data_IF_408692850956
#
_entry.id   IF_408692850956
#
_cell.length_a   1.000
_cell.length_b   1.000
_cell.length_c   1.000
_cell.angle_alpha   90.00
_cell.angle_beta   90.00
_cell.angle_gamma   90.00
#
_symmetry.space_group_name_H-M   'P 1'
#
loop_
_entity.id
_entity.type
_entity.pdbx_description
1 polymer ?
#
# COMPACT_ATOMS: atom_id res chain seq x y z
N UNK A 1 -3.82 -32.31 1.83
CA UNK A 1 -3.03 -31.11 1.19
C UNK A 1 -3.64 -30.30 0.57
N UNK A 2 -4.03 -29.24 0.65
CA UNK A 2 -4.69 -27.79 0.16
C UNK A 2 -4.02 -27.62 -1.42
N UNK A 3 -4.35 -28.42 -2.77
CA UNK A 3 -4.49 -27.95 -3.81
C UNK A 3 -4.77 -26.72 -4.18
N UNK A 4 -5.40 -25.91 -3.72
CA UNK A 4 -5.69 -24.45 -3.82
C UNK A 4 -4.26 -24.02 -4.91
N UNK A 5 -4.25 -23.60 -6.16
CA UNK A 5 -3.21 -23.05 -7.22
C UNK A 5 -3.79 -21.46 -6.43
N UNK A 6 -2.44 -21.03 -6.07
CA UNK A 6 -1.89 -19.66 -5.72
C UNK A 6 -2.91 -18.67 -6.71
N UNK A 7 -3.42 -17.66 -6.18
CA UNK A 7 -4.50 -16.71 -6.80
C UNK A 7 -3.85 -15.65 -7.45
N UNK A 8 -2.31 -15.61 -7.32
CA UNK A 8 -1.13 -15.06 -7.80
C UNK A 8 -0.01 -15.56 -8.88
N UNK A 9 -0.04 -14.56 -9.33
CA UNK A 9 1.51 -15.40 -10.53
C UNK A 9 2.87 -14.89 -9.75
N UNK A 10 3.35 -15.42 -9.95
CA UNK A 10 4.85 -14.85 -9.81
C UNK A 10 5.14 -13.14 -10.21
N UNK A 11 5.05 -13.17 -11.27
CA UNK A 11 4.90 -11.50 -11.69
C UNK A 11 4.33 -10.85 -11.01
N UNK A 12 3.20 -11.43 -9.88
CA UNK A 12 2.41 -10.34 -9.06
C UNK A 12 2.65 -10.36 -7.64
N UNK A 13 3.79 -11.08 -7.58
CA UNK A 13 4.39 -10.99 -6.27
C UNK A 13 5.83 -10.43 -6.40
N UNK A 14 6.57 -10.45 -7.74
CA UNK A 14 7.20 -9.51 -7.89
C UNK A 14 6.89 -8.14 -7.35
N UNK A 15 5.82 -7.71 -8.55
CA UNK A 15 5.23 -6.38 -8.56
C UNK A 15 4.89 -5.62 -7.39
N UNK A 16 4.32 -6.68 -6.49
CA UNK A 16 3.60 -6.22 -4.95
C UNK A 16 4.94 -5.81 -3.81
N UNK A 17 5.82 -6.95 -3.89
CA UNK A 17 7.04 -6.43 -3.31
C UNK A 17 7.71 -5.32 -4.09
N UNK A 18 8.02 -4.83 -4.84
CA UNK A 18 8.65 -3.65 -5.79
C UNK A 18 8.01 -2.61 -5.04
N UNK A 19 6.18 -2.60 -4.64
CA UNK A 19 4.88 -1.87 -4.53
C UNK A 19 5.73 -1.50 -2.56
N UNK A 20 6.21 -2.53 -2.13
CA UNK A 20 6.09 -2.85 -0.64
C UNK A 20 7.38 -2.17 -0.60
N UNK A 21 8.69 -2.41 -1.23
CA UNK A 21 9.84 -1.67 -1.08
C UNK A 21 9.95 0.00 -1.41
N UNK A 22 8.82 0.40 -2.34
CA UNK A 22 7.98 1.98 -2.47
C UNK A 22 7.94 2.58 -1.17
N UNK A 23 6.99 1.42 -0.07
CA UNK A 23 6.57 2.55 0.56
C UNK A 23 7.04 1.79 1.61
N UNK A 24 8.29 1.22 1.97
CA UNK A 24 9.23 1.24 2.62
C UNK A 24 10.37 2.12 2.99
N UNK A 25 10.52 2.33 1.61
CA UNK A 25 11.22 4.11 1.46
C UNK A 25 10.70 5.32 1.73
N UNK A 26 9.36 5.15 2.02
CA UNK A 26 8.82 6.19 2.64
C UNK A 26 8.29 6.33 4.02
N UNK A 27 8.82 4.75 4.78
CA UNK A 27 8.50 5.46 6.18
C UNK A 27 8.82 5.76 6.97
N UNK A 28 8.03 6.70 7.88
CA UNK A 28 8.51 7.64 8.96
C UNK A 28 8.20 8.96 8.44
N UNK A 29 8.86 9.22 7.01
CA UNK A 29 8.24 10.56 6.07
C UNK A 29 7.10 11.28 5.90
N UNK A 30 5.44 10.30 5.97
CA UNK A 30 4.69 10.91 5.43
C UNK A 30 3.76 11.12 6.56
N UNK A 31 4.06 11.77 7.76
CA UNK A 31 3.06 12.32 8.88
C UNK A 31 2.32 11.11 9.48
N UNK A 32 1.37 12.04 9.85
CA UNK A 32 -0.04 10.82 10.17
C UNK A 32 -0.49 9.50 9.02
N UNK A 33 -0.09 10.05 7.54
CA UNK A 33 -0.56 8.97 6.76
C UNK A 33 0.44 7.57 6.56
N UNK A 34 -0.26 6.71 6.48
CA UNK A 34 0.60 5.53 5.93
C UNK A 34 1.59 6.00 4.96
N UNK A 35 2.62 5.16 4.91
CA UNK A 35 3.97 5.01 3.49
C UNK A 35 3.48 3.94 2.71
N UNK A 36 2.18 4.41 1.43
CA UNK A 36 1.86 3.56 0.18
C UNK A 36 2.97 3.49 -0.71
N UNK A 37 3.35 2.20 -1.29
CA UNK A 37 4.33 2.25 -2.90
C UNK A 37 2.48 1.45 -4.10
N UNK A 38 2.66 1.86 -4.77
CA UNK A 38 1.96 2.00 -6.09
C UNK A 38 2.98 1.62 -7.23
N UNK A 39 2.71 0.40 -8.09
CA UNK A 39 3.11 -0.02 -9.50
C UNK A 39 2.00 -0.22 -10.42
N UNK A 40 2.26 0.24 -11.49
CA UNK A 40 1.55 0.31 -12.51
C UNK A 40 2.15 -0.67 -13.73
N UNK A 41 1.50 -1.47 -14.30
CA UNK A 41 2.35 -2.41 -15.46
C UNK A 41 1.26 -2.68 -16.51
N UNK A 42 1.51 -2.92 -17.48
CA UNK A 42 0.42 -3.66 -18.37
C UNK A 42 1.77 -4.16 -19.45
N UNK A 43 1.00 -5.23 -20.13
CA UNK A 43 2.01 -6.38 -20.71
C UNK A 43 3.17 -6.80 -19.88
N UNK A 44 3.03 -7.09 -18.32
CA UNK A 44 4.42 -7.41 -17.34
C UNK A 44 5.70 -6.13 -18.24
N UNK A 45 5.18 -5.17 -17.95
CA UNK A 45 6.33 -3.78 -18.06
C UNK A 45 5.45 -3.08 -16.96
N UNK A 46 6.89 -2.42 -16.44
CA UNK A 46 5.99 -1.08 -15.59
C UNK A 46 6.08 -0.05 -16.32
N UNK A 47 4.82 0.40 -16.20
CA UNK A 47 4.71 2.08 -17.09
C UNK A 47 5.28 3.09 -16.02
N UNK A 48 4.91 2.70 -14.67
CA UNK A 48 5.26 3.71 -13.39
C UNK A 48 4.98 3.12 -12.31
N UNK A 49 5.75 4.24 -11.42
CA UNK A 49 5.65 3.94 -9.66
C UNK A 49 5.26 4.97 -8.94
N UNK A 50 4.79 5.11 -8.02
CA UNK A 50 4.71 5.75 -7.25
C UNK A 50 4.66 5.06 -5.74
N UNK A 51 4.71 6.64 -5.09
CA UNK A 51 4.49 6.07 -3.26
C UNK A 51 4.12 7.64 -2.58
N UNK A 52 3.47 7.42 -1.66
CA UNK A 52 2.72 8.75 -0.38
C UNK A 52 4.03 9.45 -0.68
N UNK A 53 3.68 11.10 -0.95
CA UNK A 53 4.83 12.00 -0.82
C UNK A 53 5.00 12.48 0.54
N UNK A 54 6.00 13.24 0.57
CA UNK A 54 6.43 13.77 1.94
C UNK A 54 5.28 14.40 2.52
N UNK A 55 5.16 14.56 3.88
CA UNK A 55 4.10 14.83 4.91
C UNK A 55 3.00 14.10 4.29
N UNK A 56 2.65 13.03 3.94
CA UNK A 56 1.32 12.30 3.52
C UNK A 56 0.62 12.49 2.35
N UNK A 57 1.13 13.39 1.56
CA UNK A 57 0.26 13.89 -0.06
C UNK A 57 1.25 14.16 -0.99
N UNK A 58 0.47 14.24 -2.18
CA UNK A 58 -0.15 13.11 -2.67
C UNK A 58 0.02 11.77 -2.53
N UNK A 59 -0.90 10.96 -2.65
CA UNK A 59 -1.03 9.61 -2.25
C UNK A 59 -0.27 8.56 -3.39
N UNK A 60 0.09 7.83 -3.51
CA UNK A 60 0.87 6.57 -4.25
C UNK A 60 0.19 6.18 -5.31
N UNK A 61 -0.83 6.35 -5.49
CA UNK A 61 -1.56 5.84 -6.52
C UNK A 61 -1.92 7.01 -7.49
N UNK A 62 -2.33 8.39 -6.90
CA UNK A 62 -2.05 9.55 -7.11
C UNK A 62 -0.83 9.96 -8.10
N UNK A 63 0.21 9.55 -7.44
CA UNK A 63 1.84 9.79 -8.14
C UNK A 63 2.22 8.93 -9.07
N UNK A 64 1.65 7.86 -8.85
CA UNK A 64 2.13 6.50 -9.90
C UNK A 64 1.18 6.97 -11.24
N UNK A 65 0.09 7.23 -11.29
CA UNK A 65 -0.41 7.87 -12.25
C UNK A 65 0.30 8.67 -12.94
N UNK A 66 0.41 10.17 -12.19
CA UNK A 66 0.72 11.26 -12.75
C UNK A 66 2.23 11.44 -13.59
N UNK A 67 3.34 10.23 -12.80
CA UNK A 67 4.49 9.75 -12.98
C UNK A 67 4.46 9.36 -14.82
N UNK A 68 3.33 8.61 -14.95
CA UNK A 68 3.19 8.05 -16.21
C UNK A 68 3.45 8.88 -17.26
N UNK A 69 4.13 8.40 -18.26
CA UNK A 69 4.09 8.98 -19.64
C UNK A 69 3.41 8.40 -20.52
N UNK A 70 2.97 7.29 -20.41
CA UNK A 70 1.78 6.10 -21.11
C UNK A 70 0.47 6.14 -21.08
N UNK A 71 -0.11 5.71 -21.82
CA UNK A 71 -1.37 5.12 -21.30
C UNK A 71 -1.69 4.49 -21.03
N UNK A 72 -2.40 4.52 -19.53
CA UNK A 72 -2.76 3.85 -18.43
C UNK A 72 -3.92 2.58 -19.20
N UNK A 73 -4.45 3.15 -19.82
CA UNK A 73 -6.10 2.23 -20.28
C UNK A 73 -5.52 0.78 -20.55
N UNK A 74 -6.43 0.00 -19.64
CA UNK A 74 -6.24 -1.70 -19.84
C UNK A 74 -5.14 -2.12 -18.68
N UNK A 75 -4.29 -0.78 -18.23
CA UNK A 75 -3.39 -1.55 -17.21
C UNK A 75 -3.97 -2.29 -16.33
N UNK A 76 -3.12 -2.59 -14.94
CA UNK A 76 -2.91 -3.42 -13.73
C UNK A 76 -1.86 -2.25 -12.92
N UNK A 77 -2.34 -2.08 -11.91
CA UNK A 77 -2.19 -1.26 -10.62
C UNK A 77 -1.97 -2.37 -9.23
N UNK A 78 -0.67 -2.30 -8.80
CA UNK A 78 -0.46 -2.90 -7.57
C UNK A 78 -0.23 -2.05 -6.54
N UNK A 79 -1.10 -1.94 -5.54
CA UNK A 79 -0.83 -0.81 -4.30
C UNK A 79 -0.88 -1.72 -2.84
N UNK A 80 -0.25 -1.55 -2.05
CA UNK A 80 0.25 -1.82 -0.46
C UNK A 80 -1.18 -1.74 -0.17
N UNK A 81 -1.78 -1.16 0.11
CA UNK A 81 -3.20 -0.51 1.11
C UNK A 81 -4.06 -0.91 0.39
N UNK A 82 -5.31 -0.79 1.00
CA UNK A 82 -6.56 -0.77 0.15
C UNK A 82 -6.79 1.09 -0.38
N UNK A 83 -7.05 1.72 -1.67
CA UNK A 83 -7.36 2.68 -2.21
C UNK A 83 -8.42 3.39 -1.30
N UNK A 84 -7.59 4.53 -1.05
CA UNK A 84 -8.80 5.45 -0.14
C UNK A 84 -10.29 5.86 -1.04
N UNK A 85 -11.30 5.75 -0.71
CA UNK A 85 -12.75 5.80 -1.47
C UNK A 85 -13.64 6.62 -1.05
N UNK A 86 -13.24 7.55 -0.08
CA UNK A 86 -13.32 8.95 0.73
C UNK A 86 -13.67 10.28 0.07
N UNK A 87 -14.29 11.12 -0.12
CA UNK A 87 -13.43 12.41 -0.23
C UNK A 87 -13.45 12.91 0.99
N UNK A 88 -12.22 13.44 0.98
CA UNK A 88 -11.14 14.17 1.73
C UNK A 88 -10.52 15.39 1.61
N UNK A 89 -9.56 16.14 1.55
CA UNK A 89 -9.00 17.17 1.00
C UNK A 89 -8.91 17.39 -0.40
N UNK A 90 -8.79 15.73 -0.46
CA UNK A 90 -8.31 15.25 -2.22
C UNK A 90 -9.91 14.32 -2.79
N UNK A 91 -10.00 14.28 -3.73
CA UNK A 91 -10.75 13.40 -4.42
C UNK A 91 -10.50 12.26 -4.22
N UNK A 92 -11.01 10.85 -3.97
CA UNK A 92 -10.41 9.65 -3.77
C UNK A 92 -9.23 9.09 -4.56
N UNK A 93 -8.63 8.01 -4.26
CA UNK A 93 -7.66 7.30 -5.07
C UNK A 93 -9.15 6.39 -6.58
N UNK A 94 -10.01 5.75 -5.67
CA UNK A 94 -10.89 5.06 -6.36
C UNK A 94 -11.16 5.65 -8.20
N UNK A 95 -11.16 7.56 -7.58
CA UNK A 95 -11.96 8.32 -8.77
C UNK A 95 -10.75 8.11 -10.29
N UNK A 96 -9.80 8.96 -9.33
CA UNK A 96 -8.50 8.31 -10.14
C UNK A 96 -8.35 7.28 -11.41
N UNK A 97 -8.55 6.23 -10.44
CA UNK A 97 -8.00 4.84 -11.22
C UNK A 97 -9.45 4.59 -12.15
N UNK A 98 -10.66 4.90 -12.38
CA UNK A 98 -11.63 4.91 -13.04
C UNK A 98 -11.37 5.88 -14.37
N UNK A 99 -11.11 7.18 -14.03
CA UNK A 99 -11.03 7.91 -14.77
C UNK A 99 -9.62 7.83 -15.93
N UNK A 100 -8.77 6.83 -15.63
CA UNK A 100 -7.69 6.18 -16.04
C UNK A 100 -7.60 5.06 -16.80
N UNK A 101 -9.31 4.66 -16.40
CA UNK A 101 -9.18 3.05 -17.30
C UNK A 101 -8.33 1.71 -16.51
N UNK A 102 -8.10 2.13 -15.55
CA UNK A 102 -6.89 1.15 -15.25
C UNK A 102 -8.20 0.29 -14.97
N UNK A 103 -7.80 -1.43 -15.43
CA UNK A 103 -8.49 -2.74 -15.82
C UNK A 103 -8.59 -3.52 -14.61
N UNK A 104 -7.55 -3.56 -14.17
CA UNK A 104 -7.33 -4.40 -12.65
C UNK A 104 -6.64 -3.65 -11.37
N UNK A 105 -7.02 -3.66 -10.30
CA UNK A 105 -6.02 -3.43 -8.93
C UNK A 105 -6.49 -4.72 -7.74
N UNK A 106 -4.91 -4.50 -7.79
CA UNK A 106 -4.76 -5.56 -6.47
C UNK A 106 -3.98 -5.24 -5.72
N UNK A 107 -4.51 -5.10 -4.77
CA UNK A 107 -4.20 -4.55 -3.26
C UNK A 107 -3.58 -5.62 -1.94
N UNK A 108 -2.70 -4.92 -1.78
CA UNK A 108 -1.43 -6.46 -0.43
C UNK A 108 -2.72 -5.98 0.99
N UNK A 109 -3.25 -5.25 1.17
CA UNK A 109 -4.22 -5.18 2.80
C UNK A 109 -5.32 -4.46 2.68
N UNK A 110 -6.41 -5.29 3.30
CA UNK A 110 -7.59 -3.40 3.51
C UNK A 110 -7.11 -2.86 4.67
N UNK A 111 -7.97 -1.42 4.55
CA UNK A 111 -7.42 -0.50 5.22
C UNK A 111 -8.39 -0.63 6.68
N UNK A 112 -7.72 -0.23 7.87
CA UNK A 112 -7.94 -0.85 8.67
C UNK A 112 -9.18 0.84 8.97
N UNK A 113 -9.28 1.64 8.53
CA UNK A 113 -9.97 3.02 8.48
C UNK A 113 -11.68 2.73 8.13
N UNK A 114 -12.23 3.01 9.03
CA UNK A 114 -13.69 2.45 8.32
C UNK A 114 -14.25 3.45 7.39
N UNK A 115 -13.75 5.02 6.94
CA UNK A 115 -14.07 5.51 6.08
C UNK A 115 -14.03 4.49 4.56
N UNK A 116 -13.30 3.72 4.44
CA UNK A 116 -12.38 3.19 3.34
C UNK A 116 -12.68 1.59 3.29
N UNK A 117 -12.53 0.82 4.68
CA UNK A 117 -12.39 -0.58 4.54
C UNK A 117 -13.69 -0.83 3.69
N UNK A 118 -13.48 -2.09 2.94
CA UNK A 118 -14.52 -3.04 2.27
C UNK A 118 -14.76 -2.40 1.11
N UNK A 119 -15.10 -0.82 1.20
CA UNK A 119 -15.57 -0.28 0.04
C UNK A 119 -14.99 0.15 -1.18
N UNK A 120 -13.69 -0.26 -1.46
CA UNK A 120 -13.02 0.12 -2.51
C UNK A 120 -13.44 -0.87 -3.24
N UNK A 121 -13.38 -2.28 -3.03
CA UNK A 121 -13.88 -3.36 -4.08
C UNK A 121 -14.98 -3.14 -4.30
N UNK A 122 -16.51 -2.45 -3.87
CA UNK A 122 -17.64 -2.63 -4.37
C UNK A 122 -17.59 -1.46 -5.19
N UNK A 123 -16.83 -0.13 -4.95
CA UNK A 123 -16.86 0.88 -6.13
C UNK A 123 -16.08 0.44 -6.98
N UNK A 124 -15.18 -0.05 -7.35
CA UNK A 124 -14.14 -0.37 -8.17
C UNK A 124 -15.29 -1.57 -9.26
N UNK A 125 -15.35 -2.31 -8.84
CA UNK A 125 -16.40 -3.21 -9.19
C UNK A 125 -17.86 -2.93 -10.15
N UNK A 126 -18.18 -1.99 -9.97
CA UNK A 126 -19.71 -1.35 -9.92
C UNK A 126 -19.08 -0.64 -11.40
N UNK A 127 -17.66 -0.19 -11.81
CA UNK A 127 -17.12 0.55 -12.88
C UNK A 127 -16.61 -0.36 -13.28
N UNK A 128 -16.49 -1.79 -13.42
CA UNK A 128 -16.35 -2.80 -14.40
C UNK A 128 -14.48 -2.98 -14.51
N UNK A 129 -13.89 -2.41 -13.11
CA UNK A 129 -12.41 -2.73 -12.82
C UNK A 129 -12.19 -4.32 -12.31
N UNK A 130 -11.47 -5.19 -12.04
CA UNK A 130 -11.29 -6.24 -11.94
C UNK A 130 -10.39 -5.94 -10.09
N UNK A 131 -10.54 -6.62 -9.62
CA UNK A 131 -10.44 -5.95 -7.72
C UNK A 131 -9.57 -7.44 -7.32
N UNK A 132 -8.61 -7.81 -7.06
CA UNK A 132 -7.84 -8.37 -6.33
C UNK A 132 -7.44 -7.98 -4.89
N UNK A 133 -7.25 -8.66 -3.64
CA UNK A 133 -6.58 -8.36 -2.71
C UNK A 133 -6.21 -9.74 -1.77
N UNK A 134 -5.25 -9.22 -0.56
CA UNK A 134 -4.58 -10.12 0.38
C UNK A 134 -3.32 -10.20 -0.83
N UNK A 135 -2.62 -9.78 -2.05
CA UNK A 135 -1.27 -10.47 -1.73
C UNK A 135 -0.13 -10.08 -1.26
N UNK A 136 0.68 -10.83 -0.82
CA UNK A 136 1.72 -10.66 0.50
C UNK A 136 1.06 -10.19 1.56
N UNK A 137 -0.03 -10.60 2.01
CA UNK A 137 -0.65 -10.12 3.07
C UNK A 137 -0.11 -9.98 4.48
N UNK A 138 0.88 -10.95 4.71
CA UNK A 138 1.45 -11.42 5.90
C UNK A 138 2.91 -10.32 6.13
N UNK A 139 3.31 -10.50 4.75
CA UNK A 139 4.38 -8.84 4.87
C UNK A 139 4.13 -7.84 5.04
N UNK A 140 2.93 -7.49 4.34
CA UNK A 140 2.51 -5.86 3.95
C UNK A 140 1.78 -6.04 5.76
N UNK A 141 1.09 -6.51 6.01
CA UNK A 141 0.49 -6.47 7.54
C UNK A 141 1.70 -6.35 8.72
N UNK A 142 3.08 -7.12 8.44
CA UNK A 142 4.29 -6.81 9.35
C UNK A 142 4.60 -5.26 9.37
N UNK A 143 4.36 -4.75 7.96
CA UNK A 143 4.81 -3.61 7.46
C UNK A 143 4.25 -2.36 8.47
N UNK A 144 2.66 -2.67 7.88
CA UNK A 144 1.39 -1.67 8.50
C UNK A 144 1.28 -1.99 10.10
N UNK A 145 2.07 -2.43 11.23
CA UNK A 145 1.68 -2.88 12.54
C UNK A 145 1.84 -1.87 13.03
N UNK A 146 2.29 -0.67 13.10
CA UNK A 146 2.57 0.45 13.92
C UNK A 146 1.37 1.33 12.97
N UNK A 147 0.38 1.77 11.77
CA UNK A 147 -0.35 2.18 10.97
C UNK A 147 -1.40 1.35 11.99
N UNK A 148 -1.63 -0.01 11.87
CA UNK A 148 -3.27 -0.44 12.40
C UNK A 148 -3.49 -0.64 13.89
N UNK A 149 -1.98 -0.49 14.91
CA UNK A 149 -2.18 -0.08 16.45
C UNK A 149 -2.33 1.23 16.54
N UNK A 150 -1.97 2.22 15.80
CA UNK A 150 -2.50 3.39 16.17
C UNK A 150 -3.68 3.74 15.44
N UNK A 151 -4.61 3.37 14.76
CA UNK A 151 -6.15 3.25 14.10
C UNK A 151 -6.80 2.37 14.92
N UNK A 152 -6.71 1.66 15.01
CA UNK A 152 -7.66 0.64 16.05
C UNK A 152 -7.71 1.43 17.62
N UNK A 153 -6.37 1.39 18.41
CA UNK A 153 -6.49 1.70 19.78
C UNK A 153 -6.09 3.66 20.19
N UNK A 154 -6.38 4.14 18.95
CA UNK A 154 -6.11 5.75 19.04
C UNK A 154 -4.85 5.90 20.32
N UNK A 155 -3.92 4.93 19.99
CA UNK A 155 -2.50 5.50 20.85
C UNK A 155 -1.04 5.00 19.82
N UNK A 156 -0.48 5.53 20.28
CA UNK A 156 1.30 5.61 19.40
C UNK A 156 1.42 4.39 19.76
N UNK A 157 2.05 3.51 18.60
CA UNK A 157 3.16 2.40 18.77
C UNK A 157 4.49 2.39 18.88
N UNK A 158 4.62 2.09 20.12
CA UNK A 158 6.08 2.20 20.80
C UNK A 158 7.01 1.77 20.52
N UNK A 159 8.35 1.62 19.87
CA UNK A 159 9.53 0.79 20.36
C UNK A 159 10.65 1.05 20.96
N UNK A 160 10.35 -0.06 21.87
CA UNK A 160 11.74 0.29 23.21
C UNK A 160 12.88 -0.63 22.03
N UNK A 161 14.17 0.40 22.18
CA UNK A 161 15.41 0.14 22.22
C UNK A 161 16.84 0.15 23.24
N UNK A 162 17.04 -0.34 23.29
CA UNK A 162 18.31 -0.57 24.47
C UNK A 162 19.35 -1.25 23.71
N UNK A 163 20.55 -0.47 23.84
CA UNK A 163 21.61 -1.05 23.84
C UNK A 163 22.34 -1.37 25.30
N UNK A 164 22.96 -2.54 24.92
CA UNK A 164 23.40 -3.16 26.65
C UNK A 164 24.84 -4.02 26.32
N UNK A 165 25.64 -4.33 27.39
CA UNK A 165 26.78 -4.47 26.91
C UNK A 165 27.23 -6.24 26.78
N UNK A 166 28.09 -7.45 26.57
CA UNK A 166 27.47 -8.44 26.72
C UNK A 166 27.20 -9.20 27.79
N UNK A 167 27.84 -8.24 29.25
CA UNK A 167 27.15 -8.69 30.59
C UNK A 167 25.60 -7.74 31.26
N UNK A 168 24.96 -7.45 30.43
CA UNK A 168 23.64 -6.86 29.93
C UNK A 168 23.54 -5.78 31.12
N UNK A 169 24.98 -5.15 31.09
CA UNK A 169 24.78 -3.52 31.51
C UNK A 169 24.58 -2.66 30.53
N UNK A 170 24.10 -1.25 31.20
CA UNK A 170 23.21 -0.49 30.26
C UNK A 170 24.13 0.84 30.55
N UNK A 171 25.04 0.55 31.89
CA UNK A 171 26.24 1.21 31.86
C UNK A 171 27.29 1.42 33.10
N UNK A 172 28.04 2.08 33.35
CA UNK A 172 29.41 1.49 34.54
C UNK A 172 29.32 2.94 35.03
N UNK A 173 29.64 3.12 36.20
CA UNK A 173 29.89 4.10 37.08
C UNK A 173 31.59 3.72 37.41
N UNK A 174 32.40 4.13 36.59
CA UNK A 174 33.61 4.29 37.09
C UNK A 174 33.80 4.96 38.26
#
# INVERSE_FOLDING_TARGET
>A
MSTKKDKFSIKDKIFMELALKLAKARHGLTGINPSVGCVIVKNNEILSIGQTGFKGAPHAEFNAIKNSHENLEGSKMYVTLEPCSHYGKTPPCTNIIIKNKIKEVVYGVEDIDKKVKGKTLKILKSKNVLVKKNLLKKEINKFYTPYFFNRKNNLPYVTGKIAISRNNLIYSKD
#
